data_IF_591114934811
#
_entry.id   IF_591114934811
#
_cell.length_a   1.000
_cell.length_b   1.000
_cell.length_c   1.000
_cell.angle_alpha   90.00
_cell.angle_beta   90.00
_cell.angle_gamma   90.00
#
_symmetry.space_group_name_H-M   'P 1'
#
loop_
_entity.id
_entity.type
_entity.pdbx_description
1 polymer ?
#
# COMPACT_ATOMS: atom_id res chain seq x y z
N UNK A 1 13.92 -7.15 -1.16
CA UNK A 1 12.61 -7.28 -0.79
C UNK A 1 12.61 -8.37 0.34
N UNK A 2 11.80 -8.38 1.31
CA UNK A 2 11.63 -8.60 2.52
C UNK A 2 9.74 -9.55 2.46
N UNK A 3 9.90 -10.74 2.36
CA UNK A 3 8.46 -11.09 2.61
C UNK A 3 8.51 -10.97 3.84
N UNK A 4 7.13 -10.58 4.22
CA UNK A 4 6.51 -10.07 5.91
C UNK A 4 5.66 -11.70 5.38
N UNK A 5 5.51 -12.42 6.05
CA UNK A 5 4.54 -13.25 5.29
C UNK A 5 3.71 -13.80 4.57
N UNK A 6 4.27 -13.34 3.27
CA UNK A 6 3.40 -13.48 1.93
C UNK A 6 2.13 -12.67 2.13
N UNK A 7 2.13 -11.58 3.00
CA UNK A 7 1.41 -10.49 2.72
C UNK A 7 1.89 -9.08 2.53
N UNK A 8 2.83 -8.71 3.31
CA UNK A 8 3.16 -6.99 3.40
C UNK A 8 4.78 -7.09 2.73
N UNK A 9 4.97 -6.11 1.72
CA UNK A 9 6.69 -6.15 1.46
C UNK A 9 7.54 -4.75 2.01
N UNK A 10 8.89 -5.00 1.92
CA UNK A 10 9.86 -4.05 2.70
C UNK A 10 10.58 -3.87 1.60
N UNK A 11 11.21 -3.07 1.43
CA UNK A 11 12.85 -3.19 -0.04
C UNK A 11 13.96 -2.03 0.60
N UNK A 12 14.69 -2.65 0.39
CA UNK A 12 15.87 -2.12 0.51
C UNK A 12 16.61 -1.32 -0.78
N UNK A 13 17.20 0.12 -0.99
CA UNK A 13 17.50 0.25 -1.58
C UNK A 13 18.91 0.88 -1.48
N UNK A 14 19.72 0.24 -1.97
CA UNK A 14 21.62 0.17 -1.87
C UNK A 14 22.12 0.89 -2.97
N UNK A 15 22.86 2.12 -2.32
CA UNK A 15 23.49 2.92 -2.90
C UNK A 15 24.87 3.11 -2.00
N UNK A 16 25.61 4.27 -1.95
CA UNK A 16 26.26 4.81 -0.85
C UNK A 16 25.34 4.97 0.26
N UNK A 17 24.10 5.57 0.04
CA UNK A 17 23.29 5.53 0.98
C UNK A 17 22.73 4.85 1.41
N UNK A 18 21.98 3.75 2.55
CA UNK A 18 20.64 2.70 1.81
C UNK A 18 19.37 3.37 2.45
N UNK A 19 18.48 3.29 1.55
CA UNK A 19 16.71 3.44 2.11
C UNK A 19 16.39 2.15 2.19
N UNK A 20 15.42 2.42 3.48
CA UNK A 20 14.31 1.22 3.81
C UNK A 20 12.99 1.77 2.79
N UNK A 21 12.09 1.38 1.97
CA UNK A 21 10.75 1.78 1.34
C UNK A 21 9.70 0.67 2.04
N UNK A 22 9.01 1.36 2.82
CA UNK A 22 8.18 0.82 4.26
C UNK A 22 8.75 -0.18 4.96
N UNK A 23 8.26 -0.53 6.19
CA UNK A 23 8.45 -1.05 6.96
C UNK A 23 7.57 -2.37 7.74
N UNK A 24 6.49 -2.68 6.94
CA UNK A 24 5.67 -3.66 7.55
C UNK A 24 4.67 -3.01 8.84
N UNK A 25 3.95 -4.42 9.21
CA UNK A 25 3.36 -4.27 10.26
C UNK A 25 4.43 -4.18 11.72
N UNK A 26 3.69 -3.98 12.55
CA UNK A 26 4.24 -3.66 13.94
C UNK A 26 4.72 -5.43 14.53
N UNK A 27 3.69 -6.52 14.08
CA UNK A 27 4.17 -7.73 14.91
C UNK A 27 5.26 -8.03 14.09
N UNK A 28 5.97 -7.30 12.37
CA UNK A 28 6.39 -8.23 11.92
C UNK A 28 8.50 -7.41 12.13
N UNK A 29 8.49 -6.78 13.12
CA UNK A 29 9.66 -6.07 13.43
C UNK A 29 10.92 -7.09 13.18
N UNK A 30 11.07 -8.67 13.62
CA UNK A 30 11.88 -9.38 13.61
C UNK A 30 12.32 -9.62 12.27
N UNK A 31 10.99 -9.95 11.36
CA UNK A 31 11.12 -10.32 10.27
C UNK A 31 11.92 -9.47 8.92
N UNK A 32 11.51 -8.08 9.04
CA UNK A 32 12.57 -6.76 8.58
C UNK A 32 13.74 -6.43 9.29
N UNK A 33 14.17 -7.55 10.51
CA UNK A 33 15.44 -7.06 11.02
C UNK A 33 16.19 -8.17 10.28
N UNK A 34 15.69 -9.45 9.88
CA UNK A 34 16.02 -10.79 9.60
C UNK A 34 16.44 -10.16 8.27
N UNK A 35 15.89 -10.00 7.37
CA UNK A 35 15.02 -9.39 6.05
C UNK A 35 16.64 -8.84 5.61
N UNK A 36 17.08 -7.38 6.66
CA UNK A 36 17.98 -6.47 6.07
C UNK A 36 19.28 -7.16 6.62
N UNK A 37 19.33 -7.94 7.75
CA UNK A 37 20.19 -9.22 8.05
C UNK A 37 21.14 -10.09 6.62
N UNK A 38 19.46 -10.87 5.81
CA UNK A 38 19.80 -11.47 5.25
C UNK A 38 20.61 -11.33 4.08
N UNK A 39 20.78 -9.73 3.63
CA UNK A 39 20.95 -9.19 2.93
C UNK A 39 22.24 -8.28 3.06
N UNK A 40 23.03 -8.82 4.11
CA UNK A 40 24.34 -8.26 4.63
C UNK A 40 24.45 -7.05 5.10
N UNK A 41 23.72 -6.51 5.89
CA UNK A 41 23.14 -5.01 6.32
C UNK A 41 22.76 -4.96 7.70
N UNK A 42 22.93 -4.21 8.48
CA UNK A 42 22.19 -4.10 9.91
C UNK A 42 21.61 -2.94 9.89
N UNK A 43 20.28 -2.69 10.95
CA UNK A 43 19.45 -1.79 10.40
C UNK A 43 20.42 -0.38 11.12
N UNK A 44 21.56 -0.35 11.68
CA UNK A 44 22.46 0.64 11.71
C UNK A 44 22.74 1.37 10.58
N UNK A 45 22.45 0.48 9.62
CA UNK A 45 23.25 0.77 7.87
C UNK A 45 22.52 2.10 7.22
N UNK A 46 20.77 1.88 7.63
CA UNK A 46 20.14 2.45 7.19
C UNK A 46 19.86 4.05 7.44
N UNK A 47 20.32 4.83 6.50
CA UNK A 47 20.13 6.46 6.16
C UNK A 47 18.81 6.76 6.28
N UNK A 48 17.91 6.42 5.54
CA UNK A 48 16.43 6.88 5.33
C UNK A 48 15.27 5.70 5.35
N UNK A 49 14.40 6.28 5.76
CA UNK A 49 13.38 5.23 5.41
C UNK A 49 11.97 6.14 5.03
N UNK A 50 11.83 5.68 3.68
CA UNK A 50 10.39 6.18 3.07
C UNK A 50 8.95 5.32 3.35
N UNK A 51 8.45 6.34 3.48
CA UNK A 51 6.91 5.42 4.12
C UNK A 51 5.53 6.27 2.88
N UNK A 52 5.22 4.97 2.35
CA UNK A 52 4.42 5.14 1.01
C UNK A 52 3.24 6.22 1.22
N UNK A 53 2.40 5.74 2.15
CA UNK A 53 1.63 6.00 2.46
C UNK A 53 1.48 5.77 4.61
N UNK A 54 0.63 6.80 5.68
CA UNK A 54 1.15 6.83 6.96
C UNK A 54 0.06 6.10 7.54
N UNK A 55 -1.55 6.17 6.89
CA UNK A 55 -3.10 5.67 7.13
C UNK A 55 -2.84 4.20 7.89
N UNK A 56 -1.74 3.53 7.36
CA UNK A 56 -2.44 2.23 7.57
C UNK A 56 -0.77 1.90 8.21
N UNK A 57 -0.98 1.02 9.38
CA UNK A 57 0.70 0.20 10.25
C UNK A 57 0.95 -0.40 9.75
N UNK A 58 0.53 -0.75 8.70
CA UNK A 58 1.29 -2.21 7.51
C UNK A 58 2.53 -1.81 7.02
N UNK A 59 2.56 -0.20 6.17
CA UNK A 59 3.60 -0.43 5.85
C UNK A 59 4.42 0.89 6.80
N UNK A 60 3.89 1.50 7.85
CA UNK A 60 4.70 2.74 8.71
C UNK A 60 4.93 1.65 10.26
N UNK A 61 4.25 0.45 10.61
CA UNK A 61 4.46 -0.17 11.91
C UNK A 61 5.64 0.18 12.68
N UNK A 62 6.73 -0.68 12.03
CA UNK A 62 7.85 -0.43 12.66
C UNK A 62 8.72 0.34 12.25
N UNK A 63 8.66 1.91 11.89
CA UNK A 63 9.30 3.34 12.01
C UNK A 63 10.02 3.35 13.22
N UNK A 64 9.46 3.72 14.40
CA UNK A 64 9.94 4.06 15.39
C UNK A 64 10.80 3.33 15.83
N UNK A 65 10.60 1.85 15.87
CA UNK A 65 11.62 0.81 16.90
C UNK A 65 12.94 0.83 15.85
N UNK A 66 12.63 0.81 14.09
CA UNK A 66 14.25 1.07 13.30
C UNK A 66 14.77 2.69 13.54
N UNK A 67 14.28 3.13 14.22
CA UNK A 67 14.90 4.47 14.44
C UNK A 67 15.68 4.50 15.41
N UNK A 68 15.15 3.83 16.67
CA UNK A 68 16.13 3.94 17.42
C UNK A 68 16.99 2.82 17.52
N UNK A 69 17.47 2.03 16.60
CA UNK A 69 18.09 1.16 15.95
C UNK A 69 19.63 2.14 15.13
N UNK A 70 18.60 2.86 14.29
CA UNK A 70 19.74 3.65 13.75
C UNK A 70 19.48 5.18 13.85
N UNK A 71 20.01 5.86 14.57
CA UNK A 71 20.16 7.00 15.22
C UNK A 71 20.39 8.12 14.30
N UNK A 72 21.15 7.39 13.50
CA UNK A 72 21.63 8.46 12.38
C UNK A 72 20.26 8.50 11.02
N UNK A 73 19.30 7.93 11.09
CA UNK A 73 18.40 7.47 10.00
C UNK A 73 17.45 8.86 10.08
N UNK A 74 16.53 8.85 9.20
CA UNK A 74 15.30 9.94 8.91
C UNK A 74 14.34 8.79 8.35
N UNK A 75 13.18 9.65 8.44
CA UNK A 75 11.86 9.10 7.94
C UNK A 75 11.00 10.20 7.19
N UNK A 76 10.75 9.99 5.87
CA UNK A 76 10.46 10.92 4.72
C UNK A 76 8.87 10.24 4.54
N UNK A 77 7.74 11.39 4.29
CA UNK A 77 6.93 11.07 4.34
C UNK A 77 5.98 12.14 3.33
N UNK A 78 4.84 11.91 3.14
CA UNK A 78 3.43 12.49 2.46
C UNK A 78 3.38 13.48 3.80
N UNK A 79 3.39 14.78 3.72
CA UNK A 79 2.89 15.45 4.77
C UNK A 79 1.66 15.25 5.50
N UNK A 80 0.47 14.41 4.24
CA UNK A 80 -0.63 14.36 4.90
C UNK A 80 -0.98 12.92 6.23
N UNK A 81 0.58 12.29 5.83
CA UNK A 81 0.57 11.16 6.92
C UNK A 81 1.20 11.43 8.34
N UNK A 82 1.37 12.56 8.58
CA UNK A 82 2.05 13.27 9.71
C UNK A 82 1.56 12.65 10.89
N UNK A 83 0.18 12.89 10.94
CA UNK A 83 -0.74 12.98 12.25
C UNK A 83 -0.88 11.35 12.43
N UNK A 84 -0.25 10.36 12.07
CA UNK A 84 -0.76 8.85 12.51
C UNK A 84 0.69 8.22 12.65
N UNK A 85 1.60 9.00 12.17
CA UNK A 85 2.68 8.44 12.55
C UNK A 85 3.29 8.93 14.01
N UNK A 86 2.72 10.08 14.51
CA UNK A 86 2.80 11.20 15.94
C UNK A 86 1.90 10.74 16.58
N UNK A 87 0.93 10.07 16.91
CA UNK A 87 -0.06 9.82 16.99
C UNK A 87 -1.04 8.58 16.48
N UNK A 88 -0.90 7.41 16.67
CA UNK A 88 -1.11 5.99 16.03
C UNK A 88 -2.52 5.73 16.83
N UNK A 89 -3.11 6.30 17.51
CA UNK A 89 -4.05 6.09 17.93
C UNK A 89 -5.05 6.43 16.76
N UNK A 90 -4.92 7.49 16.05
CA UNK A 90 -5.64 8.12 14.85
C UNK A 90 -6.09 6.82 13.77
N UNK A 91 -5.13 6.08 13.65
CA UNK A 91 -5.07 4.99 12.94
C UNK A 91 -6.24 4.08 13.46
N UNK A 92 -6.47 3.52 14.72
CA UNK A 92 -7.27 3.16 15.61
C UNK A 92 -8.63 3.34 15.42
N UNK A 93 -8.78 4.78 15.34
CA UNK A 93 -10.15 5.53 15.14
C UNK A 93 -10.28 4.97 13.72
N UNK A 94 -9.55 5.33 12.80
CA UNK A 94 -9.95 5.21 11.09
C UNK A 94 -9.93 4.12 10.75
N UNK A 95 -9.53 2.93 11.43
CA UNK A 95 -9.60 2.00 10.95
C UNK A 95 -10.69 0.69 11.65
N UNK A 96 -11.82 1.53 12.87
CA UNK A 96 -12.64 1.17 13.85
C UNK A 96 -13.42 0.16 12.86
N UNK A 97 -13.90 0.62 11.81
CA UNK A 97 -15.33 -0.05 11.20
C UNK A 97 -14.49 -1.40 10.05
N UNK A 98 -12.77 -1.40 10.19
CA UNK A 98 -12.41 -2.05 9.25
C UNK A 98 -11.50 -3.52 9.28
N UNK A 99 -11.00 -3.25 11.39
CA UNK A 99 -10.23 -4.25 11.50
C UNK A 99 -11.35 -4.76 13.01
N UNK A 100 -11.33 -5.73 12.86
CA UNK A 100 -11.34 -6.89 14.25
C UNK A 100 -10.60 -6.64 15.21
N UNK A 101 -11.01 -6.72 17.08
CA UNK A 101 -10.38 -6.81 17.61
C UNK A 101 -9.30 -7.73 17.58
N UNK A 102 -9.09 -9.18 16.96
CA UNK A 102 -8.33 -10.17 16.40
C UNK A 102 -7.45 -9.49 15.32
N UNK A 103 -7.90 -8.99 14.94
CA UNK A 103 -6.89 -8.63 13.38
C UNK A 103 -6.06 -7.91 13.81
N UNK A 104 -6.31 -6.88 15.26
CA UNK A 104 -5.40 -5.55 15.55
C UNK A 104 -4.35 -6.20 16.44
N UNK A 105 -5.15 -7.48 17.65
CA UNK A 105 -4.12 -8.15 18.11
C UNK A 105 -3.20 -8.62 17.42
N UNK A 106 -3.26 -8.99 16.05
CA UNK A 106 -2.34 -10.10 15.82
C UNK A 106 -1.69 -8.85 14.67
N UNK A 107 -1.48 -7.47 14.47
CA UNK A 107 -0.66 -7.15 13.49
C UNK A 107 -0.08 -5.93 14.60
N UNK A 108 -0.12 -5.80 15.93
CA UNK A 108 0.26 -5.10 16.46
C UNK A 108 -0.29 -3.98 16.87
N UNK A 109 0.32 -3.05 17.87
CA UNK A 109 0.06 -1.34 18.14
C UNK A 109 1.86 -0.82 17.57
N UNK A 110 1.41 0.18 16.68
CA UNK A 110 2.67 0.59 16.19
C UNK A 110 2.87 1.72 17.57
N UNK A 111 4.36 2.22 17.40
CA UNK A 111 4.79 3.32 18.11
C UNK A 111 4.99 4.40 17.84
N UNK A 112 4.37 5.85 18.37
CA UNK A 112 4.81 7.44 17.72
C UNK A 112 6.02 7.45 17.71
N UNK A 113 6.47 8.46 16.36
CA UNK A 113 7.54 8.74 15.50
C UNK A 113 8.09 9.53 16.50
N UNK A 114 8.89 10.19 16.62
CA UNK A 114 9.55 11.55 17.50
C UNK A 114 9.58 12.57 16.14
N UNK A 115 8.79 13.54 16.18
CA UNK A 115 8.24 14.50 15.01
C UNK A 115 10.10 14.96 14.13
N UNK A 116 10.89 15.09 15.55
CA UNK A 116 12.39 15.55 14.74
C UNK A 116 12.78 14.72 14.29
N UNK A 117 12.78 13.49 14.02
CA UNK A 117 13.06 12.81 12.92
C UNK A 117 12.46 12.52 11.62
N UNK A 118 11.15 13.17 11.59
CA UNK A 118 10.55 13.44 10.40
C UNK A 118 11.21 14.25 9.60
N UNK A 119 10.67 13.84 8.27
CA UNK A 119 10.91 14.73 6.85
C UNK A 119 9.62 15.03 6.26
N UNK A 120 9.18 15.99 5.64
CA UNK A 120 8.25 15.87 5.08
C UNK A 120 8.93 16.35 3.32
N UNK A 121 7.86 15.22 2.46
CA UNK A 121 8.40 15.24 0.94
C UNK A 121 7.54 16.53 0.17
N UNK A 122 8.08 16.51 -0.83
CA UNK A 122 7.67 17.49 -1.74
C UNK A 122 7.41 16.76 -3.15
N UNK A 123 6.08 16.90 -4.01
CA UNK A 123 5.82 15.68 -5.28
C UNK A 123 7.46 16.32 -6.88
N UNK A 124 7.86 15.40 -6.48
CA UNK A 124 9.15 15.41 -7.56
C UNK A 124 10.35 15.34 -6.76
N UNK A 125 10.45 15.79 -6.01
CA UNK A 125 11.62 15.34 -5.19
C UNK A 125 12.45 14.26 -5.23
N UNK A 126 14.01 14.63 -5.44
CA UNK A 126 14.61 13.40 -5.98
C UNK A 126 15.84 13.46 -4.72
N UNK A 127 16.00 11.85 -4.15
CA UNK A 127 17.10 11.59 -3.43
C UNK A 127 18.19 10.68 -4.34
N UNK A 128 19.27 11.10 -4.32
CA UNK A 128 20.40 10.76 -4.44
C UNK A 128 21.17 9.85 -3.90
N UNK A 129 21.20 8.11 -3.44
CA UNK A 129 21.80 7.68 -2.55
C UNK A 129 23.19 7.21 -3.09
N UNK A 130 23.58 8.18 -3.89
CA UNK A 130 24.64 7.48 -4.97
C UNK A 130 25.00 6.67 -5.46
N UNK A 131 25.98 5.91 -5.98
CA UNK A 131 26.19 5.18 -6.58
C UNK A 131 25.40 4.60 -8.31
N UNK A 132 24.78 5.46 -8.38
CA UNK A 132 23.65 6.06 -9.83
C UNK A 132 22.51 5.34 -9.52
N UNK A 133 22.27 5.12 -8.11
CA UNK A 133 20.96 4.91 -7.39
C UNK A 133 20.38 5.77 -7.07
N UNK A 134 18.72 6.47 -7.75
CA UNK A 134 18.07 7.81 -7.40
C UNK A 134 16.66 7.46 -7.30
N UNK A 135 16.07 8.01 -6.16
CA UNK A 135 14.67 7.33 -5.94
C UNK A 135 13.83 9.07 -6.26
N UNK A 136 13.23 8.68 -7.30
CA UNK A 136 12.20 10.11 -7.55
C UNK A 136 10.77 10.11 -7.17
N UNK A 137 10.24 11.15 -6.48
CA UNK A 137 9.12 11.02 -5.75
C UNK A 137 7.91 11.53 -6.59
N UNK A 138 6.37 10.68 -6.34
CA UNK A 138 5.01 11.45 -7.00
C UNK A 138 4.20 11.28 -6.07
N UNK A 139 3.56 11.59 -5.54
CA UNK A 139 2.31 12.22 -4.85
C UNK A 139 1.14 11.46 -5.42
N UNK A 140 0.78 10.38 -5.44
CA UNK A 140 -0.63 9.95 -5.64
C UNK A 140 -1.71 9.92 -5.17
N UNK A 141 -2.48 10.23 -4.87
CA UNK A 141 -3.81 10.57 -4.12
C UNK A 141 -4.48 9.25 -4.54
N UNK A 142 -5.29 8.41 -3.64
CA UNK A 142 -6.17 7.72 -4.74
C UNK A 142 -6.77 5.94 -3.35
N UNK A 143 -5.53 5.63 -3.77
CA UNK A 143 -5.23 4.41 -2.22
C UNK A 143 -5.34 5.54 -0.70
N UNK A 144 -4.94 5.94 -1.16
CA UNK A 144 -4.87 6.72 0.40
C UNK A 144 -5.01 8.71 0.38
N UNK A 145 -4.67 9.66 0.64
CA UNK A 145 -4.72 10.93 0.11
C UNK A 145 -2.87 11.15 0.60
N UNK A 146 -2.75 10.49 1.55
CA UNK A 146 -1.32 11.23 1.79
C UNK A 146 -0.22 10.03 0.93
N UNK A 147 -0.52 9.06 0.29
CA UNK A 147 -0.03 8.15 -0.88
C UNK A 147 0.95 8.93 -1.71
N UNK A 148 1.83 7.82 -1.96
CA UNK A 148 3.06 8.48 -3.12
C UNK A 148 3.58 7.00 -3.65
N UNK A 149 4.36 7.25 -4.40
CA UNK A 149 5.09 6.44 -5.01
C UNK A 149 6.53 6.67 -5.69
N UNK A 150 7.38 6.06 -5.46
CA UNK A 150 8.78 5.96 -5.26
C UNK A 150 9.17 5.41 -6.42
N UNK A 151 9.86 6.05 -7.73
CA UNK A 151 10.54 5.18 -9.15
C UNK A 151 12.15 5.30 -8.90
N UNK A 152 12.70 4.29 -8.74
CA UNK A 152 13.63 3.44 -8.67
C UNK A 152 14.21 3.80 -10.12
N UNK A 153 15.11 5.21 -10.70
CA UNK A 153 15.50 5.37 -11.68
C UNK A 153 16.51 4.44 -12.57
N UNK A 154 17.57 3.95 -11.74
CA UNK A 154 18.68 3.34 -12.38
C UNK A 154 18.36 1.69 -13.43
N UNK A 155 17.12 0.90 -12.40
CA UNK A 155 16.23 -0.22 -12.88
C UNK A 155 15.06 0.53 -13.45
N UNK A 156 14.56 1.55 -13.36
CA UNK A 156 13.61 1.43 -13.67
C UNK A 156 12.61 1.02 -12.68
N UNK A 157 12.25 0.22 -11.73
CA UNK A 157 11.49 -0.20 -10.75
C UNK A 157 10.53 0.98 -10.06
N UNK A 158 9.45 0.20 -9.83
CA UNK A 158 8.71 1.97 -9.21
C UNK A 158 7.86 0.77 -7.97
N UNK A 159 7.92 1.74 -7.03
CA UNK A 159 7.56 1.27 -5.64
C UNK A 159 6.32 1.87 -5.54
N UNK A 160 5.15 1.00 -6.21
CA UNK A 160 3.71 1.58 -7.00
C UNK A 160 2.84 0.87 -5.13
N UNK A 161 3.33 0.85 -4.13
CA UNK A 161 2.33 0.62 -2.49
C UNK A 161 0.90 -0.27 -3.12
N UNK A 162 -0.30 0.16 -3.03
CA UNK A 162 -1.63 -0.46 -3.19
C UNK A 162 -2.26 0.70 -3.66
N UNK A 163 -1.95 1.19 -4.73
CA UNK A 163 -2.59 2.09 -5.26
C UNK A 163 -3.16 1.73 -6.23
N UNK A 164 -2.20 0.35 -6.94
CA UNK A 164 -3.24 -0.87 -8.14
C UNK A 164 -3.79 -1.80 -7.52
N UNK A 165 -4.15 -1.45 -5.91
CA UNK A 165 -5.06 -2.47 -5.56
C UNK A 165 -3.78 -4.20 -5.23
N UNK A 166 -4.55 -4.77 -5.03
CA UNK A 166 -4.16 -6.50 -4.88
C UNK A 166 -3.53 -6.95 -6.09
N UNK A 167 -2.61 -7.24 -6.20
CA UNK A 167 -1.97 -7.82 -7.40
C UNK A 167 -1.18 -8.93 -7.24
N UNK A 168 -1.58 -9.97 -7.91
CA UNK A 168 -0.93 -11.56 -7.04
C UNK A 168 -0.16 -12.20 -8.19
N UNK A 169 1.19 -11.75 -8.54
CA UNK A 169 2.22 -11.74 -9.66
C UNK A 169 2.46 -13.44 -10.09
N UNK A 170 2.04 -14.15 -8.99
CA UNK A 170 2.01 -15.89 -9.33
C UNK A 170 0.90 -16.30 -9.47
N UNK A 171 0.05 -15.79 -9.54
CA UNK A 171 -1.56 -16.35 -9.93
C UNK A 171 -2.18 -15.00 -11.15
N UNK A 172 -1.90 -14.36 -11.33
CA UNK A 172 -2.28 -13.45 -12.19
C UNK A 172 -3.66 -12.89 -11.98
N UNK A 173 -4.08 -12.81 -10.36
CA UNK A 173 -5.07 -12.42 -9.46
C UNK A 173 -4.78 -10.87 -9.57
N UNK A 174 -6.14 -9.77 -9.39
CA UNK A 174 -5.99 -8.93 -9.39
C UNK A 174 -7.36 -8.30 -9.20
N UNK A 175 -6.99 -7.73 -7.90
CA UNK A 175 -8.46 -6.48 -8.13
C UNK A 175 -8.29 -5.39 -6.98
N UNK A 176 -9.11 -4.23 -6.92
CA UNK A 176 -8.84 -3.07 -6.26
C UNK A 176 -9.28 -3.26 -5.11
N UNK A 177 -8.43 -2.16 -4.33
CA UNK A 177 -8.64 -1.66 -2.92
C UNK A 177 -9.85 -0.87 -2.54
N UNK A 178 -10.55 -0.78 -1.42
CA UNK A 178 -11.43 0.32 -1.34
C UNK A 178 -11.33 0.42 0.07
N UNK A 179 -9.91 1.13 0.77
CA UNK A 179 -10.23 1.43 2.22
C UNK A 179 -10.47 2.35 2.08
N UNK A 180 -10.82 2.94 3.99
CA UNK A 180 -11.24 3.97 4.09
C UNK A 180 -10.72 5.54 3.48
N UNK A 181 -11.45 6.36 2.98
CA UNK A 181 -10.83 7.52 2.66
C UNK A 181 -9.90 7.23 1.23
N UNK A 182 -10.15 5.90 0.51
CA UNK A 182 -9.97 5.81 -0.63
C UNK A 182 -10.59 6.62 -1.73
N UNK A 183 -10.19 7.01 -3.14
CA UNK A 183 -11.16 7.82 -3.61
C UNK A 183 -10.03 7.37 -5.65
N UNK A 184 -11.38 6.59 -6.05
CA UNK A 184 -11.53 5.75 -7.12
C UNK A 184 -10.67 7.21 -8.72
N UNK A 185 -11.46 7.68 -8.37
CA UNK A 185 -11.07 9.21 -9.68
C UNK A 185 -9.60 9.39 -9.33
N UNK A 186 -9.11 9.80 -7.95
CA UNK A 186 -8.21 9.74 -8.00
C UNK A 186 -6.94 9.11 -8.45
N UNK A 187 -7.48 8.03 -7.69
CA UNK A 187 -6.21 6.75 -8.16
C UNK A 187 -6.28 6.35 -9.79
N UNK A 188 -7.46 6.51 -10.32
CA UNK A 188 -7.03 6.19 -11.93
C UNK A 188 -6.43 7.34 -12.39
N UNK A 189 -6.86 8.77 -11.96
CA UNK A 189 -5.75 9.71 -12.45
C UNK A 189 -4.36 9.79 -12.23
N UNK A 190 -4.23 9.41 -11.14
CA UNK A 190 -2.67 9.22 -10.45
C UNK A 190 -1.80 7.75 -11.42
N UNK A 191 -2.77 6.42 -11.45
CA UNK A 191 -2.35 5.50 -12.45
C UNK A 191 -2.32 5.89 -13.87
N UNK A 192 -2.76 6.83 -14.76
CA UNK A 192 -2.91 7.16 -15.81
C UNK A 192 -1.15 8.36 -15.97
N UNK A 193 -1.22 8.84 -15.08
CA UNK A 193 0.14 9.20 -14.81
C UNK A 193 1.31 9.03 -14.83
N UNK A 194 1.46 7.84 -13.94
CA UNK A 194 2.43 6.32 -13.61
C UNK A 194 2.51 6.15 -15.20
N UNK A 195 1.42 5.84 -16.08
CA UNK A 195 1.57 4.97 -17.09
C UNK A 195 2.19 5.39 -18.54
N UNK A 196 2.54 6.73 -18.43
CA UNK A 196 3.39 7.39 -19.14
C UNK A 196 5.14 7.05 -18.65
N UNK A 197 5.39 6.66 -17.52
CA UNK A 197 6.70 6.57 -17.18
C UNK A 197 7.55 5.60 -18.04
N UNK A 198 8.46 5.46 -18.17
CA UNK A 198 9.25 3.89 -18.45
C UNK A 198 9.67 3.14 -17.02
N UNK A 199 8.64 2.21 -17.34
CA UNK A 199 8.86 1.34 -15.79
C UNK A 199 8.91 -0.38 -16.57
N UNK A 200 10.05 -0.71 -15.91
CA UNK A 200 10.36 -2.32 -16.19
C UNK A 200 9.71 -2.91 -14.68
N UNK A 201 9.78 -2.52 -13.84
CA UNK A 201 9.23 -3.49 -12.23
C UNK A 201 8.15 -2.89 -11.74
N UNK A 202 7.20 -2.91 -10.70
CA UNK A 202 6.21 -2.93 -10.09
C UNK A 202 6.98 -3.14 -8.71
N UNK A 203 7.42 -2.66 -7.64
CA UNK A 203 7.46 -3.31 -6.46
C UNK A 203 5.86 -3.09 -5.78
N UNK A 204 5.66 -3.94 -5.50
CA UNK A 204 4.46 -3.59 -4.95
C UNK A 204 4.08 -3.60 -3.54
N UNK A 205 3.03 -2.72 -2.85
CA UNK A 205 3.13 -3.06 -0.98
C UNK A 205 2.80 -4.43 -0.71
N UNK A 206 2.40 -5.03 -1.21
CA UNK A 206 1.99 -6.57 -1.05
C UNK A 206 2.17 -7.65 -2.33
N UNK A 207 2.89 -8.64 -1.75
CA UNK A 207 2.65 -10.06 -2.79
C UNK A 207 3.95 -10.06 -3.84
N UNK A 208 4.74 -9.20 -3.30
CA UNK A 208 6.04 -8.68 -3.81
C UNK A 208 6.38 -8.05 -5.22
N UNK A 209 6.88 -9.00 -6.00
CA UNK A 209 7.67 -8.18 -7.50
C UNK A 209 6.96 -8.61 -8.63
N UNK A 210 6.41 -7.40 -9.70
CA UNK A 210 5.71 -7.51 -10.69
C UNK A 210 6.34 -7.35 -12.09
N UNK A 211 7.00 -8.07 -13.24
CA UNK A 211 8.01 -7.53 -14.35
C UNK A 211 6.73 -7.06 -15.57
N UNK A 212 5.46 -7.11 -15.25
CA UNK A 212 4.39 -6.57 -16.00
C UNK A 212 3.69 -5.24 -15.95
N UNK A 213 4.34 -3.80 -15.77
CA UNK A 213 4.02 -2.58 -14.77
C UNK A 213 3.02 -2.37 -15.77
N UNK A 214 3.22 -2.46 -17.25
CA UNK A 214 1.79 -1.88 -18.08
C UNK A 214 0.60 -2.77 -18.15
N UNK A 215 0.85 -3.87 -18.07
CA UNK A 215 -0.42 -4.60 -17.84
C UNK A 215 -1.20 -4.71 -16.31
N UNK A 216 -0.92 -4.57 -15.31
CA UNK A 216 -1.10 -4.11 -13.96
C UNK A 216 -1.82 -2.77 -13.95
N UNK A 217 -0.93 -1.79 -14.04
CA UNK A 217 -1.80 -0.79 -14.18
C UNK A 217 -2.96 -0.34 -15.07
N UNK A 218 -2.86 -1.11 -16.41
CA UNK A 218 -4.25 -0.89 -17.10
C UNK A 218 -5.20 -1.70 -16.39
N UNK A 219 -5.20 -2.94 -16.07
CA UNK A 219 -6.12 -3.72 -15.55
C UNK A 219 -6.79 -2.75 -14.06
N UNK A 220 -5.80 -2.04 -13.38
CA UNK A 220 -6.12 -1.42 -12.29
C UNK A 220 -7.31 -0.53 -12.37
N UNK A 221 -6.59 0.74 -13.45
CA UNK A 221 -7.78 1.35 -14.48
C UNK A 221 -8.89 0.56 -14.80
N UNK A 222 -8.99 -0.15 -15.54
CA UNK A 222 -10.19 -0.55 -15.95
C UNK A 222 -10.87 -1.23 -14.86
N UNK A 223 -10.26 -1.93 -13.59
CA UNK A 223 -11.39 -3.04 -12.59
C UNK A 223 -11.70 -1.43 -11.98
N UNK A 224 -10.82 -0.31 -11.34
CA UNK A 224 -11.68 0.77 -11.09
C UNK A 224 -12.83 1.35 -11.89
N UNK A 225 -12.80 1.58 -12.77
CA UNK A 225 -13.82 2.40 -13.96
C UNK A 225 -15.09 1.08 -13.85
N UNK A 226 -14.83 -0.02 -13.98
CA UNK A 226 -16.11 -0.96 -13.49
C UNK A 226 -16.82 -1.34 -12.79
N UNK A 227 -16.17 -0.96 -11.21
CA UNK A 227 -16.70 -0.46 -10.00
C UNK A 227 -17.42 0.78 -9.85
N UNK A 228 -16.85 1.96 -10.33
CA UNK A 228 -17.50 2.94 -10.56
C UNK A 228 -18.60 3.16 -11.13
N UNK A 229 -18.57 2.12 -12.33
CA UNK A 229 -19.91 2.26 -13.33
C UNK A 229 -21.12 1.43 -13.14
N UNK A 230 -20.69 0.65 -11.99
CA UNK A 230 -21.73 -0.61 -11.69
C UNK A 230 -22.57 0.50 -10.05
N UNK A 231 -21.07 0.94 -9.36
CA UNK A 231 -21.57 1.79 -7.96
C UNK A 231 -22.74 2.83 -8.71
N UNK A 232 -22.19 3.69 -9.60
CA UNK A 232 -22.98 4.53 -10.29
C UNK A 232 -24.66 3.97 -10.54
N UNK A 233 -24.61 3.10 -11.71
CA UNK A 233 -25.55 2.33 -11.92
C UNK A 233 -26.66 2.16 -10.90
N UNK A 234 -26.10 1.73 -9.53
CA UNK A 234 -26.72 1.36 -8.34
C UNK A 234 -27.70 2.24 -7.85
N UNK A 235 -26.67 3.04 -7.75
CA UNK A 235 -27.55 4.55 -6.86
C UNK A 235 -28.32 5.29 -7.58
N UNK A 236 -28.20 5.33 -8.73
CA UNK A 236 -29.04 5.86 -9.85
C UNK A 236 -30.55 5.15 -9.86
N UNK A 237 -30.30 3.85 -9.78
CA UNK A 237 -31.54 3.03 -9.75
C UNK A 237 -32.29 2.52 -8.53
N UNK A 238 -31.59 3.23 -7.49
CA UNK A 238 -31.90 3.21 -6.19
C UNK A 238 -32.31 1.58 -5.75
N UNK A 239 -30.50 0.88 -6.18
CA UNK A 239 -30.46 -0.34 -5.60
C UNK A 239 -29.13 -0.15 -5.03
N UNK A 240 -29.20 0.06 -3.58
CA UNK A 240 -27.67 0.78 -3.16
C UNK A 240 -27.51 -0.48 -2.47
N UNK A 241 -28.22 -1.84 -1.74
CA UNK A 241 -28.14 -2.60 -1.41
C UNK A 241 -27.46 -3.72 -2.41
N UNK A 242 -27.21 -3.16 -3.61
CA UNK A 242 -26.85 -4.45 -4.50
C UNK A 242 -25.00 -4.49 -4.99
N UNK A 243 -24.67 -3.22 -4.48
CA UNK A 243 -23.39 -2.39 -4.72
C UNK A 243 -22.10 -3.54 -4.19
N UNK A 244 -22.32 -3.67 -2.42
CA UNK A 244 -22.20 -5.01 -1.73
C UNK A 244 -21.76 -6.06 -2.32
N UNK A 245 -23.15 -7.17 -2.95
CA UNK A 245 -22.95 -7.87 -3.48
C UNK A 245 -22.49 -8.11 -5.01
N UNK A 246 -22.46 -7.47 -5.74
CA UNK A 246 -21.92 -6.37 -7.01
C UNK A 246 -20.61 -6.39 -6.97
N UNK A 247 -19.75 -5.74 -6.35
CA UNK A 247 -18.59 -5.72 -5.82
C UNK A 247 -18.11 -6.87 -5.05
N UNK A 248 -18.42 -7.97 -4.57
CA UNK A 248 -17.85 -9.75 -4.44
C UNK A 248 -18.07 -10.32 -5.74
N UNK A 249 -18.92 -10.43 -6.29
CA UNK A 249 -19.07 -10.96 -7.43
C UNK A 249 -18.10 -10.68 -8.45
N UNK A 250 -17.88 -9.34 -8.41
CA UNK A 250 -16.41 -9.02 -9.48
C UNK A 250 -15.21 -9.64 -9.05
N UNK A 251 -15.04 -9.48 -7.94
CA UNK A 251 -14.15 -9.81 -7.41
C UNK A 251 -13.72 -11.61 -6.89
N UNK A 252 -14.93 -12.19 -7.03
CA UNK A 252 -14.87 -13.93 -6.99
C UNK A 252 -13.69 -14.48 -7.73
N UNK A 253 -13.70 -14.37 -9.43
CA UNK A 253 -13.16 -14.94 -9.99
C UNK A 253 -11.48 -14.62 -9.55
N UNK A 254 -10.90 -13.46 -9.42
CA UNK A 254 -9.78 -13.09 -8.73
C UNK A 254 -9.41 -14.05 -7.31
N UNK A 255 -10.33 -14.16 -6.60
CA UNK A 255 -10.33 -15.08 -5.41
C UNK A 255 -10.04 -16.17 -5.81
N UNK A 256 -10.51 -16.98 -6.73
CA UNK A 256 -10.24 -18.50 -7.53
C UNK A 256 -8.97 -18.06 -8.05
N UNK A 257 -8.48 -17.43 -8.75
CA UNK A 257 -7.01 -17.70 -9.11
C UNK A 257 -6.03 -17.52 -7.77
N UNK A 258 -6.45 -17.07 -7.52
CA UNK A 258 -5.41 -16.54 -5.91
C UNK A 258 -5.27 -17.70 -5.41
N UNK A 259 -6.93 -18.49 -5.03
CA UNK A 259 -6.75 -19.78 -4.07
C UNK A 259 -6.13 -21.02 -4.34
N UNK A 260 -5.78 -21.06 -5.97
CA UNK A 260 -5.31 -22.10 -6.57
C UNK A 260 -4.04 -22.25 -6.64
N UNK A 261 -3.11 -20.88 -5.88
CA UNK A 261 -1.97 -20.86 -5.98
C UNK A 261 -1.40 -20.47 -4.72
N UNK A 262 -1.85 -20.52 -3.60
CA UNK A 262 -2.02 -19.44 -2.29
C UNK A 262 -2.95 -20.33 -1.41
N UNK A 263 -3.73 -21.40 -1.39
CA UNK A 263 -4.65 -22.17 -0.48
C UNK A 263 -5.44 -21.48 -0.07
N UNK A 264 -6.35 -22.24 0.81
CA UNK A 264 -8.21 -22.43 0.98
C UNK A 264 -7.56 -21.31 1.87
N UNK A 265 -6.75 -21.13 3.20
CA UNK A 265 -6.51 -20.29 4.39
C UNK A 265 -6.76 -18.55 3.84
N UNK A 266 -5.63 -18.31 2.87
CA UNK A 266 -5.33 -17.41 2.23
C UNK A 266 -7.07 -16.50 1.72
N UNK A 267 -8.12 -17.06 0.94
CA UNK A 267 -9.03 -17.42 0.21
C UNK A 267 -10.03 -17.15 1.03
N UNK A 268 -10.09 -18.11 2.56
CA UNK A 268 -11.14 -17.83 3.00
C UNK A 268 -11.07 -16.45 3.87
N UNK A 269 -9.90 -16.56 4.50
CA UNK A 269 -9.50 -14.70 5.01
C UNK A 269 -9.93 -13.67 4.27
N UNK A 270 -9.79 -13.68 2.94
CA UNK A 270 -10.09 -12.26 1.93
C UNK A 270 -11.38 -12.67 1.55
N UNK A 271 -12.43 -13.57 1.85
CA UNK A 271 -13.41 -14.07 1.35
C UNK A 271 -14.46 -13.83 2.79
N UNK A 272 -14.16 -13.98 3.66
CA UNK A 272 -14.90 -13.81 5.05
C UNK A 272 -14.46 -12.48 5.83
N UNK A 273 -13.68 -11.83 5.68
CA UNK A 273 -13.24 -10.73 6.72
C UNK A 273 -12.34 -9.47 5.64
N UNK A 274 -11.87 -9.72 4.82
CA UNK A 274 -10.93 -8.57 3.61
C UNK A 274 -12.24 -7.77 2.99
N UNK A 275 -12.73 -8.34 2.45
CA UNK A 275 -13.69 -8.33 0.98
C UNK A 275 -14.84 -7.59 1.41
N UNK A 276 -15.80 -8.33 2.52
CA UNK A 276 -16.90 -7.80 3.13
C UNK A 276 -16.63 -6.24 3.84
N UNK A 277 -15.94 -5.87 4.69
CA UNK A 277 -15.39 -5.02 4.53
C UNK A 277 -15.08 -3.50 3.46
N UNK A 278 -14.20 -3.90 2.56
CA UNK A 278 -13.90 -3.49 1.08
C UNK A 278 -15.01 -2.93 0.71
N UNK A 279 -16.46 -3.89 0.59
CA UNK A 279 -17.30 -3.89 -0.23
C UNK A 279 -18.52 -2.40 0.76
N UNK A 280 -18.83 -2.67 1.56
CA UNK A 280 -19.12 -2.00 2.80
C UNK A 280 -18.50 -0.23 2.42
N UNK A 281 -17.42 -0.06 2.45
CA UNK A 281 -16.51 1.11 2.08
C UNK A 281 -16.94 1.37 0.85
N UNK A 282 -16.82 0.63 -0.16
CA UNK A 282 -17.61 1.28 -1.27
C UNK A 282 -18.40 1.56 -1.37
N UNK A 283 -19.52 0.72 -1.23
CA UNK A 283 -21.04 0.95 -0.95
C UNK A 283 -21.43 2.37 -0.74
N UNK A 284 -20.22 3.32 1.18
CA UNK A 284 -20.49 4.18 1.56
C UNK A 284 -19.78 5.22 0.81
N UNK A 285 -19.04 5.10 0.08
CA UNK A 285 -18.49 6.04 -0.94
C UNK A 285 -19.42 6.20 -2.26
N UNK A 286 -19.80 4.80 -3.18
CA UNK A 286 -20.80 5.14 -4.00
C UNK A 286 -21.69 5.99 -3.39
N UNK A 287 -22.39 5.50 -2.93
CA UNK A 287 -23.37 6.72 -2.15
C UNK A 287 -23.34 8.12 -1.81
N UNK A 288 -22.66 8.76 -1.31
CA UNK A 288 -21.55 9.95 -0.97
C UNK A 288 -21.33 10.83 -2.23
N UNK A 289 -21.26 9.95 -3.34
CA UNK A 289 -20.77 10.46 -4.67
C UNK A 289 -21.44 10.53 -5.64
N UNK A 290 -22.44 9.84 -5.77
CA UNK A 290 -23.54 9.61 -6.86
C UNK A 290 -24.86 10.08 -6.24
N UNK A 291 -24.90 10.13 -5.07
CA UNK A 291 -26.61 10.52 -4.76
C UNK A 291 -26.77 12.41 -4.97
N UNK A 292 -25.88 13.01 -5.31
CA UNK A 292 -25.91 14.18 -5.22
C UNK A 292 -26.77 14.92 -6.68
#
# INVERSE_FOLDING_TARGET
MFDLDHYNAAYLVVGKQIALIDTGLPSKLEVVRAGIKAHGFSVSDISYIFVTHCEHSDHSGNVAPLLRESPGAVVYINPLGLEYLIDPAKERLLKREQVTPEMWSRSGDPEPVPISRIRFLKNGDTFDLGDGEKLKIFFTPGHQPGGMVLLETKNRGLFINDLAGNCFPDSDAHYPLNPFRSNHFEAIKSLQELNELQIDFLYLGHFGICDKPRQVITRAIDNMRQLLDMGKRCVLERKTEEIGPNLIALILPELEKMRRVRGEAVYEYALRQHIPSQAKLFTRFCIETFSR
#
